data_IF_352571409017
#
_entry.id   IF_352571409017
#
_cell.length_a   1.000
_cell.length_b   1.000
_cell.length_c   1.000
_cell.angle_alpha   90.00
_cell.angle_beta   90.00
_cell.angle_gamma   90.00
#
_symmetry.space_group_name_H-M   'P 1'
#
loop_
_entity.id
_entity.type
_entity.pdbx_description
1 polymer ?
#
# COMPACT_ATOMS: atom_id res chain seq x y z
N UNK A 1 -4.97 -2.96 24.17
CA UNK A 1 -4.03 -2.97 24.19
C UNK A 1 -3.40 -1.22 24.64
N UNK A 2 -2.10 -1.26 24.77
CA UNK A 2 -1.47 -0.22 25.42
C UNK A 2 -1.31 1.24 24.26
N UNK A 3 -1.24 2.16 24.47
CA UNK A 3 -0.33 3.17 23.12
C UNK A 3 1.00 2.86 22.74
N UNK A 4 1.84 2.02 23.94
CA UNK A 4 3.35 1.53 23.58
C UNK A 4 3.67 0.78 22.78
N UNK A 5 2.13 -0.24 22.79
CA UNK A 5 2.13 -1.82 21.59
C UNK A 5 2.26 -1.20 20.85
N UNK A 6 1.25 -0.56 20.15
CA UNK A 6 0.81 0.36 19.38
C UNK A 6 2.08 0.92 18.53
N UNK A 7 2.71 1.55 19.09
CA UNK A 7 4.01 2.26 19.06
C UNK A 7 4.99 1.37 18.79
N UNK A 8 4.84 0.26 19.39
CA UNK A 8 6.01 -0.62 19.49
C UNK A 8 5.76 -1.48 17.94
N UNK A 9 4.79 -2.26 17.54
CA UNK A 9 3.93 -3.13 16.64
C UNK A 9 4.41 -2.43 14.98
N UNK A 10 4.25 -0.91 15.03
CA UNK A 10 4.20 -0.06 14.05
C UNK A 10 6.03 -0.06 13.56
N UNK A 11 7.19 0.24 13.91
CA UNK A 11 8.43 -0.50 13.55
C UNK A 11 8.52 -1.92 13.31
N UNK A 12 7.93 -2.81 14.00
CA UNK A 12 8.09 -4.12 13.49
C UNK A 12 7.37 -4.36 12.29
N UNK A 13 6.50 -3.82 12.04
CA UNK A 13 5.55 -4.38 10.69
C UNK A 13 6.13 -3.49 9.57
N UNK A 14 6.70 -2.51 9.83
CA UNK A 14 7.74 -1.89 8.87
C UNK A 14 8.91 -2.80 8.26
N UNK A 15 9.59 -3.11 9.75
CA UNK A 15 10.86 -4.14 9.31
C UNK A 15 10.18 -5.02 8.74
N UNK A 16 9.30 -6.06 8.94
CA UNK A 16 9.09 -7.35 8.55
C UNK A 16 8.54 -7.06 7.17
N UNK A 17 7.58 -6.05 6.50
CA UNK A 17 7.64 -5.85 5.10
C UNK A 17 8.72 -5.27 4.24
N UNK A 18 10.11 -4.78 4.62
CA UNK A 18 11.04 -4.56 4.22
C UNK A 18 12.08 -6.04 4.30
N UNK A 19 11.60 -6.81 5.03
CA UNK A 19 12.62 -7.79 5.13
C UNK A 19 12.18 -8.96 3.99
N UNK A 20 10.35 -8.52 4.02
CA UNK A 20 9.60 -9.45 3.49
C UNK A 20 9.79 -9.00 1.97
N UNK A 21 10.26 -7.93 1.58
CA UNK A 21 10.14 -7.41 -0.07
C UNK A 21 11.78 -8.13 -0.14
N UNK A 22 13.04 -7.37 0.60
CA UNK A 22 14.22 -7.65 0.30
C UNK A 22 14.29 -9.53 -0.18
N UNK A 23 13.85 -10.56 0.60
CA UNK A 23 13.53 -11.65 0.37
C UNK A 23 13.44 -11.84 -0.82
N UNK A 24 12.67 -11.51 -1.51
CA UNK A 24 12.00 -11.86 -2.91
C UNK A 24 12.40 -10.60 -4.42
N UNK A 25 13.01 -9.58 -3.58
CA UNK A 25 13.22 -8.76 -4.99
C UNK A 25 14.79 -8.07 -5.17
N UNK A 26 15.37 -7.98 -4.04
CA UNK A 26 16.77 -7.45 -3.90
C UNK A 26 16.60 -6.40 -4.40
N UNK A 27 15.88 -5.28 -4.76
CA UNK A 27 15.30 -3.84 -4.93
C UNK A 27 14.82 -2.95 -4.16
N UNK A 28 15.80 -2.10 -3.84
CA UNK A 28 15.90 -0.78 -2.53
C UNK A 28 14.30 -0.26 -3.16
N UNK A 29 13.88 -0.35 -4.47
CA UNK A 29 12.39 0.40 -4.17
C UNK A 29 11.69 -0.24 -3.67
N UNK A 30 11.34 -1.91 -4.02
CA UNK A 30 10.20 -2.32 -3.29
C UNK A 30 10.60 -2.84 -2.00
N UNK A 31 11.89 -2.57 -1.57
CA UNK A 31 12.07 -2.42 0.28
C UNK A 31 11.46 -1.66 0.66
N UNK A 32 11.35 0.11 0.13
CA UNK A 32 11.10 0.89 0.34
C UNK A 32 9.35 1.01 0.44
N UNK A 33 8.76 0.36 -0.56
CA UNK A 33 7.53 0.07 -0.89
C UNK A 33 6.54 -1.16 0.34
N UNK A 34 7.98 -2.43 0.26
CA UNK A 34 7.60 -3.30 1.84
C UNK A 34 7.70 -2.63 2.78
N UNK A 35 8.30 -1.72 3.30
CA UNK A 35 7.76 -0.95 4.73
C UNK A 35 6.01 -0.54 4.91
N UNK A 36 6.01 -0.01 3.81
CA UNK A 36 4.63 0.55 3.64
C UNK A 36 3.76 -0.45 3.69
N UNK A 37 3.80 -1.44 2.11
CA UNK A 37 3.04 -3.01 2.53
C UNK A 37 2.70 -3.91 4.17
N UNK A 38 3.83 -3.55 4.42
CA UNK A 38 4.12 -4.03 6.05
C UNK A 38 3.11 -3.39 7.38
N UNK A 39 3.54 -2.12 7.19
CA UNK A 39 2.13 -1.25 7.91
C UNK A 39 0.85 -1.33 8.04
N UNK A 40 0.74 -1.32 6.58
CA UNK A 40 -0.57 -1.66 5.83
C UNK A 40 -1.25 -2.83 6.35
N UNK A 41 -0.82 -4.14 6.21
CA UNK A 41 -0.96 -5.05 6.18
C UNK A 41 -1.53 -5.82 7.69
N UNK A 42 -1.06 -5.05 8.74
CA UNK A 42 -1.63 -4.91 9.73
C UNK A 42 -2.53 -4.04 11.03
N UNK A 43 -2.22 -2.98 9.60
CA UNK A 43 -2.92 -1.50 10.26
C UNK A 43 -4.60 -1.61 11.09
N UNK A 44 -5.52 -2.77 10.23
CA UNK A 44 -6.46 -2.99 10.94
C UNK A 44 -6.70 -4.19 12.02
N UNK A 45 -5.37 -4.54 12.54
CA UNK A 45 -5.16 -5.40 13.52
C UNK A 45 -4.14 -5.03 14.75
N UNK A 46 -3.95 -3.99 14.13
CA UNK A 46 -2.41 -3.38 15.49
C UNK A 46 -2.34 -3.48 17.20
N UNK A 47 -3.78 -3.19 17.05
CA UNK A 47 -4.52 -3.32 18.55
C UNK A 47 -4.45 -4.00 19.28
N UNK A 48 -4.92 -5.51 18.34
CA UNK A 48 -5.11 -7.14 18.70
C UNK A 48 -4.08 -7.98 18.91
N UNK A 49 -3.46 -7.56 17.53
CA UNK A 49 -2.47 -8.13 17.33
C UNK A 49 -0.77 -8.51 18.43
N UNK A 50 -0.17 -9.35 18.24
CA UNK A 50 1.03 -9.71 19.59
C UNK A 50 2.06 -9.39 18.44
N UNK A 51 3.24 -8.80 19.13
CA UNK A 51 4.58 -7.92 17.94
C UNK A 51 5.02 -9.56 17.13
N UNK A 52 4.72 -10.59 17.27
CA UNK A 52 5.37 -11.64 16.78
C UNK A 52 4.04 -12.30 15.84
N UNK A 53 2.87 -12.10 15.58
CA UNK A 53 2.31 -12.09 14.36
C UNK A 53 2.14 -10.63 13.63
N UNK A 54 2.71 -9.53 13.97
CA UNK A 54 2.66 -8.39 13.43
C UNK A 54 4.12 -8.43 12.33
N UNK A 55 5.15 -9.16 13.03
CA UNK A 55 5.95 -8.97 11.99
C UNK A 55 5.40 -10.84 10.69
N UNK A 56 5.45 -11.44 11.44
CA UNK A 56 4.63 -12.78 10.55
C UNK A 56 3.93 -12.11 9.15
N UNK A 57 2.90 -11.20 9.69
CA UNK A 57 1.86 -10.93 8.69
C UNK A 57 2.80 -9.92 7.64
N UNK A 58 3.10 -9.04 8.21
CA UNK A 58 4.08 -7.59 7.45
C UNK A 58 5.59 -8.52 6.98
N UNK A 59 5.97 -9.16 7.39
CA UNK A 59 6.85 -10.08 6.18
C UNK A 59 6.50 -10.93 4.92
N UNK A 60 5.21 -11.74 5.29
CA UNK A 60 4.13 -12.29 4.25
C UNK A 60 4.22 -10.84 3.07
N UNK A 61 3.29 -10.02 3.69
CA UNK A 61 2.80 -8.72 3.07
C UNK A 61 4.38 -8.04 2.39
N UNK A 62 5.39 -8.45 2.65
CA UNK A 62 6.58 -7.95 1.60
C UNK A 62 6.94 -8.48 0.68
N UNK A 63 6.59 -10.20 1.23
CA UNK A 63 6.76 -11.27 -0.16
C UNK A 63 5.98 -11.46 -1.12
N UNK A 64 5.08 -10.95 -1.01
CA UNK A 64 3.78 -11.12 -1.95
C UNK A 64 3.84 -10.13 -2.59
N UNK A 65 3.79 -8.75 -2.44
CA UNK A 65 4.06 -7.00 -2.69
C UNK A 65 4.66 -7.31 -4.17
N UNK A 66 6.00 -7.62 -4.73
CA UNK A 66 5.92 -7.56 -5.89
C UNK A 66 5.58 -8.57 -6.92
N UNK A 67 5.32 -9.52 -6.62
CA UNK A 67 4.25 -10.71 -7.19
C UNK A 67 2.97 -9.97 -7.86
N UNK A 68 2.15 -9.32 -6.63
CA UNK A 68 1.03 -8.66 -6.77
C UNK A 68 0.73 -7.58 -7.69
N UNK A 69 2.15 -6.68 -7.80
CA UNK A 69 2.28 -5.34 -8.78
C UNK A 69 2.79 -6.07 -10.21
N UNK A 70 3.74 -6.87 -10.61
CA UNK A 70 3.79 -7.93 -11.58
C UNK A 70 2.20 -8.12 -11.68
N UNK A 71 1.65 -8.77 -11.32
CA UNK A 71 -0.15 -9.17 -11.67
C UNK A 71 -1.10 -8.36 -11.96
N UNK A 72 -0.95 -7.09 -11.25
CA UNK A 72 -1.98 -5.56 -11.95
C UNK A 72 -1.24 -5.17 -12.96
N UNK A 73 0.12 -4.86 -13.24
CA UNK A 73 1.03 -4.51 -14.55
C UNK A 73 0.86 -5.72 -15.66
N UNK A 74 0.12 -7.02 -15.65
CA UNK A 74 0.07 -7.38 -16.40
C UNK A 74 -1.73 -7.99 -17.30
N UNK A 75 -2.25 -6.94 -16.32
CA UNK A 75 -3.44 -6.95 -16.41
C UNK A 75 -4.02 -5.37 -17.37
N UNK A 76 -2.52 -4.42 -17.62
CA UNK A 76 -2.89 -3.47 -18.13
C UNK A 76 -2.81 -2.18 -17.24
N UNK A 77 -2.60 -2.30 -15.93
CA UNK A 77 -3.11 -1.29 -14.79
C UNK A 77 -1.39 -1.03 -14.82
N UNK A 78 -1.36 0.50 -14.89
CA UNK A 78 -0.24 1.32 -15.04
C UNK A 78 -0.04 1.61 -13.07
N UNK A 79 0.54 1.33 -12.26
CA UNK A 79 0.82 1.23 -10.75
C UNK A 79 2.13 1.50 -10.73
N UNK A 80 2.49 2.85 -11.17
CA UNK A 80 3.66 3.29 -11.39
C UNK A 80 4.54 3.33 -10.16
N UNK A 81 3.69 3.63 -8.79
CA UNK A 81 4.28 3.61 -7.87
C UNK A 81 3.92 2.61 -6.52
N UNK A 82 3.29 2.06 -7.00
CA UNK A 82 2.05 0.62 -6.51
C UNK A 82 1.27 0.90 -5.73
N UNK A 83 0.21 2.09 -5.41
CA UNK A 83 -0.58 2.78 -4.92
C UNK A 83 -1.60 1.59 -4.95
N UNK A 84 -1.80 1.16 -5.59
CA UNK A 84 -3.09 -0.04 -5.91
C UNK A 84 -2.62 -1.23 -5.07
N UNK A 85 -1.39 -1.29 -5.75
CA UNK A 85 -0.80 -2.96 -5.29
C UNK A 85 -0.42 -3.15 -3.57
N UNK A 86 -0.21 -1.20 -2.98
CA UNK A 86 0.15 -1.70 -1.40
C UNK A 86 -0.89 -1.39 -0.83
N UNK A 87 -1.79 -0.07 -1.27
CA UNK A 87 -3.22 0.11 -0.66
C UNK A 87 -4.37 -0.71 -0.71
N UNK A 88 -4.79 -1.12 -2.31
CA UNK A 88 -5.68 -2.09 -2.29
C UNK A 88 -5.19 -3.46 -1.85
N UNK A 89 -4.28 -4.02 -3.14
CA UNK A 89 -4.20 -5.50 -2.80
C UNK A 89 -4.15 -6.09 -1.48
N UNK A 90 -2.69 -5.09 -1.01
CA UNK A 90 -2.25 -5.46 0.13
C UNK A 90 -3.20 -5.11 1.66
N UNK A 91 -4.05 -3.78 1.37
CA UNK A 91 -4.90 -3.55 2.10
C UNK A 91 -6.45 -4.40 2.41
N UNK A 92 -6.45 -5.20 1.24
CA UNK A 92 -7.09 -6.40 1.42
C UNK A 92 -6.65 -7.63 1.59
N UNK A 93 -5.80 -7.97 1.90
CA UNK A 93 -4.80 -8.80 2.39
C UNK A 93 -4.87 -8.86 3.98
N UNK A 94 -4.68 -7.41 4.44
CA UNK A 94 -4.61 -7.30 5.78
C UNK A 94 -6.30 -7.66 6.60
N UNK A 95 -7.06 -7.58 5.54
CA UNK A 95 -8.52 -7.32 6.61
C UNK A 95 -8.40 -8.33 6.34
N UNK A 96 -8.48 -9.23 5.24
CA UNK A 96 -8.73 -10.82 5.66
C UNK A 96 -7.83 -11.11 6.49
N UNK A 97 -6.61 -11.26 6.54
CA UNK A 97 -5.75 -12.10 7.78
C UNK A 97 -6.50 -11.61 9.42
N UNK A 98 -6.39 -10.06 9.33
CA UNK A 98 -7.51 -10.03 11.09
C UNK A 98 -8.89 -10.52 10.53
N UNK A 99 -9.45 -10.46 10.43
CA UNK A 99 -11.10 -11.71 10.12
C UNK A 99 -10.41 -13.09 10.33
N UNK A 100 -9.60 -13.87 9.84
CA UNK A 100 -9.11 -15.38 10.30
C UNK A 100 -8.40 -15.22 11.87
N UNK A 101 -7.11 -14.43 11.66
CA UNK A 101 -6.14 -14.60 13.04
C UNK A 101 -6.88 -13.54 14.37
N UNK A 102 -7.81 -12.72 13.92
CA UNK A 102 -8.54 -11.89 15.41
C UNK A 102 -9.78 -12.15 15.26
N UNK A 103 -10.42 -13.52 14.36
CA UNK A 103 -11.92 -13.92 14.85
C UNK A 103 -12.05 -14.17 16.59
N UNK A 104 -13.59 -13.60 16.70
CA UNK A 104 -13.80 -13.72 18.32
C UNK A 104 -13.12 -12.69 19.27
N UNK A 105 -12.73 -12.48 18.52
CA UNK A 105 -11.39 -10.70 19.51
C UNK A 105 -12.85 -9.84 19.15
N UNK A 106 -13.08 -8.94 20.43
CA UNK A 106 -14.04 -7.46 20.27
C UNK A 106 -13.61 -6.56 19.73
N UNK A 107 -13.90 -6.26 18.19
CA UNK A 107 -13.36 -4.96 18.18
C UNK A 107 -12.99 -4.01 18.57
N UNK A 108 -12.10 -2.84 18.48
CA UNK A 108 -11.78 -1.87 19.64
C UNK A 108 -10.64 -2.57 20.87
N UNK A 109 -10.41 -3.97 20.53
CA UNK A 109 -9.70 -4.65 21.74
C UNK A 109 -9.96 -4.51 23.24
N UNK A 110 -9.14 -3.92 24.23
CA UNK A 110 -9.56 -4.15 25.39
C UNK A 110 -10.23 -2.80 26.03
N UNK A 111 -10.39 -1.84 25.07
CA UNK A 111 -11.21 -0.65 25.08
C UNK A 111 -13.04 -1.05 24.82
N UNK A 112 -12.71 -2.21 24.00
CA UNK A 112 -14.55 -2.32 23.96
C UNK A 112 -15.70 -2.52 24.74
N UNK A 113 -16.65 -1.87 24.51
CA UNK A 113 -18.43 -1.52 25.32
C UNK A 113 -18.58 -3.19 25.25
N UNK A 114 -19.10 -3.55 26.49
CA UNK A 114 -19.32 -5.20 26.65
C UNK A 114 -20.63 -5.72 25.32
N UNK A 115 -21.21 -4.83 24.34
CA UNK A 115 -21.62 -5.00 23.14
C UNK A 115 -21.38 -5.13 22.14
N UNK A 116 -19.86 -5.28 22.40
CA UNK A 116 -19.18 -4.77 20.85
C UNK A 116 -19.24 -5.84 19.92
N UNK A 117 -19.35 -5.88 18.67
CA UNK A 117 -19.21 -6.91 17.72
C UNK A 117 -18.02 -7.78 17.56
N UNK A 118 -17.81 -9.11 17.55
CA UNK A 118 -16.64 -9.35 17.49
C UNK A 118 -16.45 -9.30 16.22
N UNK A 119 -14.66 -9.60 15.87
CA UNK A 119 -14.35 -9.46 14.32
C UNK A 119 -14.38 -11.15 13.81
N UNK A 120 -14.82 -10.70 12.61
CA UNK A 120 -15.17 -12.39 11.83
C UNK A 120 -14.61 -11.70 10.62
N UNK A 121 -14.54 -13.24 10.04
CA UNK A 121 -14.05 -13.28 8.17
C UNK A 121 -14.81 -12.75 7.65
N UNK A 122 -16.16 -12.71 7.90
CA UNK A 122 -17.76 -12.61 6.99
C UNK A 122 -17.42 -10.95 7.60
N UNK A 123 -17.29 -10.54 8.67
CA UNK A 123 -17.60 -9.36 8.98
C UNK A 123 -16.71 -8.61 7.89
N UNK A 124 -15.07 -8.97 8.20
CA UNK A 124 -13.79 -8.13 7.47
C UNK A 124 -14.36 -7.97 5.80
N UNK A 125 -14.73 -9.44 5.24
CA UNK A 125 -15.20 -9.25 3.71
C UNK A 125 -15.93 -8.27 3.69
N UNK A 126 -17.46 -8.41 3.78
CA UNK A 126 -18.00 -7.28 3.92
C UNK A 126 -17.81 -6.46 3.89
N UNK A 127 -16.85 -5.65 4.88
CA UNK A 127 -16.21 -4.79 5.28
C UNK A 127 -15.12 -3.78 3.99
N UNK A 128 -14.43 -5.03 3.67
CA UNK A 128 -13.52 -5.03 2.10
C UNK A 128 -14.47 -3.93 1.13
N UNK A 129 -15.97 -4.96 0.51
CA UNK A 129 -16.60 -4.30 -0.85
C UNK A 129 -17.27 -3.28 -0.12
N UNK A 130 -17.88 -2.94 1.20
CA UNK A 130 -18.16 -1.47 1.15
C UNK A 130 -17.00 -0.57 1.36
N UNK A 131 -15.58 -0.61 1.59
CA UNK A 131 -14.62 -0.07 1.12
C UNK A 131 -13.81 0.40 0.11
N UNK A 132 -13.91 -0.60 -0.78
CA UNK A 132 -13.66 -0.53 -2.19
C UNK A 132 -15.04 0.24 -2.67
N UNK A 133 -16.00 0.24 -2.67
CA UNK A 133 -17.20 1.01 -3.17
C UNK A 133 -17.10 2.41 -3.11
N UNK A 134 -16.84 2.43 -1.80
CA UNK A 134 -16.85 4.11 -1.46
C UNK A 134 -15.77 4.90 -1.93
N UNK A 135 -14.49 3.83 -2.15
CA UNK A 135 -13.47 4.72 -2.70
C UNK A 135 -13.49 4.36 -4.40
N UNK A 136 -14.08 3.35 -4.91
CA UNK A 136 -13.66 3.02 -6.14
C UNK A 136 -14.87 3.95 -7.08
N UNK A 137 -16.00 3.60 -6.50
CA UNK A 137 -17.17 4.18 -6.99
C UNK A 137 -16.84 6.10 -7.27
N UNK A 138 -16.84 7.11 -6.09
CA UNK A 138 -16.48 8.19 -6.30
C UNK A 138 -15.44 8.58 -7.30
N UNK A 139 -14.55 7.82 -6.32
CA UNK A 139 -13.05 8.15 -7.67
C UNK A 139 -13.14 8.02 -9.54
N UNK A 140 -13.72 6.83 -9.70
CA UNK A 140 -14.27 6.84 -11.15
C UNK A 140 -15.05 7.48 -11.36
N UNK A 141 -16.21 8.24 -10.97
CA UNK A 141 -16.54 9.43 -11.48
C UNK A 141 -16.46 10.56 -11.60
N UNK A 142 -15.78 11.36 -10.43
CA UNK A 142 -14.44 12.65 -10.31
C UNK A 142 -13.82 11.69 -12.44
N UNK A 143 -13.01 11.19 -12.19
CA UNK A 143 -11.79 10.81 -13.28
C UNK A 143 -12.88 10.99 -14.25
N UNK A 144 -14.30 10.40 -14.65
CA UNK A 144 -14.36 10.42 -15.78
C UNK A 144 -15.08 12.12 -16.29
N UNK A 145 -15.39 12.69 -14.80
CA UNK A 145 -15.34 13.96 -15.20
C UNK A 145 -14.64 14.48 -16.11
N UNK A 146 -13.82 14.87 -15.34
CA UNK A 146 -12.39 15.38 -15.66
C UNK A 146 -11.62 15.12 -17.31
N UNK A 147 -11.64 13.65 -17.13
CA UNK A 147 -11.65 13.34 -18.66
C UNK A 147 -12.42 13.83 -19.28
N UNK A 148 -13.66 13.26 -19.26
CA UNK A 148 -14.71 14.63 -20.11
C UNK A 148 -14.24 15.90 -20.84
N UNK A 149 -13.60 16.48 -19.21
CA UNK A 149 -13.28 17.90 -19.55
C UNK A 149 -12.20 18.29 -20.25
N UNK A 150 -11.36 17.08 -20.95
CA UNK A 150 -10.27 16.87 -21.56
C UNK A 150 -8.85 17.58 -20.91
N UNK A 151 -9.02 17.29 -19.25
CA UNK A 151 -7.76 17.29 -18.03
C UNK A 151 -7.38 16.19 -17.47
N UNK A 152 -7.75 15.47 -17.89
CA UNK A 152 -6.96 13.98 -16.96
C UNK A 152 -6.03 13.43 -17.41
N UNK A 153 -5.43 13.37 -18.61
CA UNK A 153 -4.38 13.02 -19.14
C UNK A 153 -3.59 14.06 -19.66
N UNK A 154 -2.00 14.12 -19.77
CA UNK A 154 -1.36 15.03 -19.96
C UNK A 154 -0.59 14.38 -21.81
N UNK A 155 -0.40 15.43 -22.48
CA UNK A 155 -0.29 15.25 -23.91
C UNK A 155 0.79 14.02 -24.20
N UNK A 156 0.43 13.14 -25.35
CA UNK A 156 1.35 11.77 -25.42
C UNK A 156 2.71 12.37 -25.54
N UNK A 157 3.21 12.93 -26.28
CA UNK A 157 4.81 13.67 -26.22
C UNK A 157 5.24 13.57 -24.71
N UNK A 158 4.42 14.19 -24.06
CA UNK A 158 4.90 14.40 -22.40
C UNK A 158 4.89 13.16 -21.84
N UNK A 159 3.98 12.06 -21.91
CA UNK A 159 4.01 10.77 -21.75
C UNK A 159 5.06 9.92 -22.00
N UNK A 160 5.54 10.04 -23.27
CA UNK A 160 7.03 9.42 -24.19
C UNK A 160 8.02 9.71 -23.67
N UNK A 161 7.99 11.34 -23.60
CA UNK A 161 9.62 11.51 -22.28
C UNK A 161 9.92 11.51 -21.02
N UNK A 162 8.38 11.23 -20.42
CA UNK A 162 8.19 11.08 -19.16
C UNK A 162 8.09 12.15 -18.04
N UNK A 163 7.47 12.65 -17.33
CA UNK A 163 6.28 13.69 -16.81
C UNK A 163 7.42 14.05 -16.00
N UNK A 164 8.15 13.81 -15.55
CA UNK A 164 9.57 14.08 -14.78
C UNK A 164 10.20 14.66 -15.42
N UNK A 165 10.78 14.54 -16.62
CA UNK A 165 11.85 14.97 -17.50
C UNK A 165 11.25 16.46 -17.85
N UNK A 166 10.07 16.55 -18.00
CA UNK A 166 9.58 17.84 -18.56
C UNK A 166 8.61 19.03 -17.53
N UNK A 167 7.83 18.04 -16.67
CA UNK A 167 7.54 19.35 -15.71
C UNK A 167 8.09 19.33 -14.21
N UNK A 168 9.12 18.13 -13.79
CA UNK A 168 9.63 18.46 -12.67
C UNK A 168 11.21 17.98 -12.64
N UNK A 169 11.78 19.09 -13.48
CA UNK A 169 13.32 18.61 -13.70
C UNK A 169 13.72 18.24 -12.42
N UNK A 170 13.70 17.46 -11.49
CA UNK A 170 14.65 17.16 -10.28
C UNK A 170 16.00 16.97 -10.20
N UNK A 171 16.56 17.54 -10.74
CA UNK A 171 18.45 16.99 -10.82
C UNK A 171 18.96 16.87 -9.26
N UNK A 172 19.13 15.73 -8.89
CA UNK A 172 19.88 15.42 -8.07
C UNK A 172 22.00 16.03 -7.93
N UNK A 173 22.18 16.19 -9.37
CA UNK A 173 23.46 16.41 -9.44
C UNK A 173 23.43 17.48 -10.60
N UNK A 174 22.87 19.03 -10.44
CA UNK A 174 22.66 20.10 -11.61
C UNK A 174 24.35 19.86 -12.59
N UNK A 175 25.37 19.77 -11.62
CA UNK A 175 26.79 19.70 -12.13
C UNK A 175 26.95 19.12 -13.31
N UNK A 176 26.17 17.41 -13.65
CA UNK A 176 26.77 17.06 -14.44
C UNK A 176 25.99 16.94 -16.05
N UNK A 177 24.95 18.32 -15.75
CA UNK A 177 25.01 18.86 -17.01
C UNK A 177 25.06 20.01 -17.98
N UNK A 178 26.52 20.51 -16.91
CA UNK A 178 27.19 21.23 -17.74
C UNK A 178 28.77 20.77 -18.51
N UNK A 179 28.64 19.41 -18.56
CA UNK A 179 29.41 18.61 -18.63
C UNK A 179 29.09 18.01 -20.38
N UNK A 180 27.71 17.75 -20.51
CA UNK A 180 27.20 17.08 -21.24
C UNK A 180 26.87 18.06 -22.78
N UNK A 181 26.71 19.39 -22.19
CA UNK A 181 26.63 20.50 -23.10
C UNK A 181 27.51 20.99 -23.78
N UNK A 182 29.18 20.76 -23.09
CA UNK A 182 30.01 20.99 -23.90
C UNK A 182 31.00 20.11 -24.72
N UNK A 183 30.08 18.81 -24.45
CA UNK A 183 30.84 18.21 -25.89
C UNK A 183 30.11 17.67 -26.95
N UNK A 184 28.81 18.48 -27.19
CA UNK A 184 28.21 18.68 -28.21
C UNK A 184 28.46 19.86 -28.90
#
# INVERSE_FOLDING_TARGET
MTLSALAFNIPLAAAGGIIGSWVITRDPFWMMSGCLAGIISVASGLDVYFGSTVIAVSLVAGMILKPCADWLEGLGIDDAVGAVTVHGTIGLFGLLVLGILGSGIPGLGAFAPEDTVAISFFGQLVGAVVMFLLGFVPGYVVSWIVDKAGMLRIPDAVQEKGLDAVKVPAQAYPESMVSAESDS
#
